data_IF_391897078267
#
_entry.id   IF_391897078267
#
_cell.length_a   1.000
_cell.length_b   1.000
_cell.length_c   1.000
_cell.angle_alpha   90.00
_cell.angle_beta   90.00
_cell.angle_gamma   90.00
#
_symmetry.space_group_name_H-M   'P 1'
#
loop_
_entity.id
_entity.type
_entity.pdbx_description
1 polymer ?
#
# COMPACT_ATOMS: atom_id res chain seq x y z
N UNK A 1 9.03 14.06 42.31
CA UNK A 1 10.05 14.86 42.74
C UNK A 1 9.50 16.19 41.57
N UNK A 2 9.40 16.90 41.66
CA UNK A 2 9.00 18.20 40.49
C UNK A 2 10.52 18.67 40.37
N UNK A 3 10.54 18.51 38.82
CA UNK A 3 11.56 19.10 38.33
C UNK A 3 11.54 20.58 37.19
N UNK A 4 12.11 20.98 37.19
CA UNK A 4 12.11 22.37 36.79
C UNK A 4 13.53 22.76 35.54
N UNK A 5 12.63 23.54 34.16
CA UNK A 5 13.50 23.90 33.65
C UNK A 5 13.56 24.93 33.22
N UNK A 6 14.40 25.79 33.27
CA UNK A 6 14.82 27.39 32.74
C UNK A 6 15.30 28.01 31.96
N UNK A 7 14.61 28.32 30.43
CA UNK A 7 14.83 28.62 29.21
C UNK A 7 15.12 30.19 29.25
N UNK A 8 16.41 30.52 28.46
CA UNK A 8 16.65 31.94 28.76
C UNK A 8 17.18 32.40 27.46
N UNK A 9 16.88 33.59 27.41
CA UNK A 9 17.40 34.19 25.75
C UNK A 9 16.46 33.81 24.97
N UNK A 10 15.06 33.72 24.91
CA UNK A 10 14.26 33.65 24.14
C UNK A 10 13.91 34.90 23.59
N UNK A 11 14.24 35.13 22.15
CA UNK A 11 13.66 36.50 21.13
C UNK A 11 12.47 36.72 21.60
N UNK A 12 12.19 38.60 21.63
CA UNK A 12 10.81 38.45 21.94
C UNK A 12 9.68 38.09 21.07
N UNK A 13 10.17 37.87 19.59
CA UNK A 13 9.55 37.98 18.60
C UNK A 13 8.62 36.20 18.67
N UNK A 14 10.26 35.66 19.02
CA UNK A 14 9.56 34.04 19.21
C UNK A 14 8.88 33.86 20.43
N UNK A 15 9.03 34.66 21.60
CA UNK A 15 8.24 34.18 22.87
C UNK A 15 6.51 34.65 22.71
N UNK A 16 6.53 35.63 21.54
CA UNK A 16 5.07 36.30 21.51
C UNK A 16 4.29 34.99 20.51
N UNK A 17 5.10 34.57 19.43
CA UNK A 17 4.47 33.31 18.51
C UNK A 17 3.99 32.03 19.63
N UNK A 18 5.59 31.99 20.00
CA UNK A 18 4.88 30.62 21.14
C UNK A 18 3.41 30.86 22.21
N UNK A 19 3.32 31.89 22.78
CA UNK A 19 2.31 32.35 22.97
C UNK A 19 0.98 32.22 22.40
N UNK A 20 1.20 32.85 21.15
CA UNK A 20 -0.25 33.23 20.16
C UNK A 20 -0.49 31.85 19.95
N UNK A 21 0.24 31.16 19.40
CA UNK A 21 -0.30 29.09 19.34
C UNK A 21 -0.62 28.72 20.47
N UNK A 22 -0.18 29.04 21.88
CA UNK A 22 -0.61 28.76 22.74
C UNK A 22 -2.18 28.72 22.96
N UNK A 23 -2.72 30.01 22.77
CA UNK A 23 -3.99 31.05 22.44
C UNK A 23 -4.92 30.43 21.96
N UNK A 24 -4.13 30.34 20.28
CA UNK A 24 -4.82 29.84 19.37
C UNK A 24 -5.25 28.20 19.58
N UNK A 25 -4.74 27.23 19.54
CA UNK A 25 -4.82 25.72 20.26
C UNK A 25 -5.97 25.83 21.56
N UNK A 26 -6.27 26.55 22.08
CA UNK A 26 -6.77 26.54 23.69
C UNK A 26 -5.79 26.03 25.08
N UNK A 27 -4.26 26.25 24.92
CA UNK A 27 -4.13 25.07 25.56
C UNK A 27 -4.38 25.81 27.21
N UNK A 28 -4.67 24.96 28.10
CA UNK A 28 -5.11 25.43 29.77
C UNK A 28 -3.95 26.42 30.17
N UNK A 29 -2.55 26.35 30.21
CA UNK A 29 -1.79 27.40 30.47
C UNK A 29 -0.47 27.16 29.30
N UNK A 30 0.34 28.15 29.37
CA UNK A 30 1.70 28.14 28.20
C UNK A 30 2.82 27.17 29.14
N UNK A 31 2.69 26.73 30.27
CA UNK A 31 3.34 25.83 30.71
C UNK A 31 3.16 24.55 30.28
N UNK A 32 1.78 24.15 29.87
CA UNK A 32 0.85 22.72 29.44
C UNK A 32 1.40 23.07 28.04
N UNK A 33 1.41 23.86 26.80
CA UNK A 33 1.73 24.29 26.03
C UNK A 33 3.26 24.01 25.66
N UNK A 34 3.96 24.63 26.38
CA UNK A 34 6.28 23.48 26.27
C UNK A 34 5.79 22.41 26.47
N UNK A 35 5.22 21.69 27.45
CA UNK A 35 5.88 20.19 27.47
C UNK A 35 4.48 19.42 26.68
N UNK A 36 4.00 20.19 26.33
CA UNK A 36 3.58 19.12 24.74
C UNK A 36 4.02 19.27 23.62
N UNK A 37 4.45 20.19 23.71
CA UNK A 37 5.65 20.09 22.43
C UNK A 37 7.08 20.11 22.75
N UNK A 38 7.83 19.72 23.95
CA UNK A 38 8.57 18.93 24.51
C UNK A 38 8.47 17.44 24.50
N UNK A 39 7.07 17.16 24.60
CA UNK A 39 6.40 15.28 24.69
C UNK A 39 6.39 14.77 23.19
N UNK A 40 6.28 16.10 21.89
CA UNK A 40 5.74 15.67 20.58
C UNK A 40 7.39 15.50 20.58
N UNK A 41 8.32 16.10 20.67
CA UNK A 41 9.34 15.78 19.91
C UNK A 41 10.03 14.61 20.59
N UNK A 42 10.10 13.98 22.12
CA UNK A 42 10.17 12.76 22.18
C UNK A 42 9.64 12.01 21.53
N UNK A 43 7.98 11.78 21.48
CA UNK A 43 6.96 11.27 20.12
C UNK A 43 7.19 10.69 19.19
N UNK A 44 8.09 11.98 18.49
CA UNK A 44 8.47 11.76 16.81
C UNK A 44 9.60 11.11 16.59
N UNK A 45 10.55 11.18 18.15
CA UNK A 45 11.74 10.77 17.94
C UNK A 45 12.83 11.53 17.34
N UNK A 46 12.94 12.40 17.18
CA UNK A 46 13.72 13.36 16.40
C UNK A 46 13.48 15.18 16.65
N UNK A 47 14.09 16.00 15.97
CA UNK A 47 13.66 17.75 15.85
C UNK A 47 13.60 17.93 14.45
N UNK A 48 13.84 17.11 13.79
CA UNK A 48 13.20 17.78 12.48
C UNK A 48 12.25 16.94 11.70
N UNK A 49 11.63 17.30 10.44
CA UNK A 49 10.39 16.67 9.76
C UNK A 49 11.21 15.24 9.19
N UNK A 50 13.21 15.21 8.64
CA UNK A 50 13.02 14.42 7.68
C UNK A 50 13.78 13.43 9.30
N UNK A 51 14.06 14.06 9.87
CA UNK A 51 14.89 13.19 11.08
C UNK A 51 14.07 12.93 12.24
N UNK A 52 12.95 11.96 11.98
CA UNK A 52 11.64 11.06 12.78
C UNK A 52 11.45 9.70 12.66
N UNK A 53 10.83 9.27 13.57
CA UNK A 53 10.30 7.96 13.38
C UNK A 53 8.90 8.41 12.24
N UNK A 54 8.50 8.74 12.11
CA UNK A 54 7.70 9.04 10.82
C UNK A 54 8.18 9.47 9.54
N UNK A 55 9.28 9.76 9.18
CA UNK A 55 10.22 9.62 8.16
C UNK A 55 10.91 8.23 7.80
N UNK A 56 11.38 7.77 8.87
CA UNK A 56 11.64 6.59 9.03
C UNK A 56 10.42 5.55 8.26
N UNK A 57 9.26 5.27 8.89
CA UNK A 57 8.02 4.50 8.57
C UNK A 57 7.47 5.17 6.95
N UNK A 58 7.42 6.43 6.74
CA UNK A 58 7.10 6.64 5.25
C UNK A 58 8.23 6.19 4.05
N UNK A 59 9.61 5.83 4.43
CA UNK A 59 10.66 5.36 3.84
C UNK A 59 10.12 3.90 3.45
N UNK A 60 9.97 3.25 4.41
CA UNK A 60 9.48 2.16 4.76
C UNK A 60 8.29 1.60 3.97
N UNK A 61 7.49 2.08 3.73
CA UNK A 61 5.63 2.27 2.93
C UNK A 61 6.18 2.91 1.78
N UNK A 62 6.95 3.44 1.46
CA UNK A 62 7.31 3.54 -0.13
C UNK A 62 8.40 2.48 -0.66
N UNK A 63 9.12 1.56 0.63
CA UNK A 63 9.76 0.93 -0.06
C UNK A 63 8.85 -0.80 -0.58
N UNK A 64 7.51 -0.47 0.56
CA UNK A 64 6.55 -1.93 0.84
C UNK A 64 5.85 -1.46 -1.17
N UNK A 65 5.68 0.08 -0.35
CA UNK A 65 4.58 0.19 -2.24
C UNK A 65 5.75 -0.49 -3.80
N UNK A 66 6.62 -0.15 -3.76
CA UNK A 66 7.66 -0.60 -4.76
C UNK A 66 7.37 -1.99 -5.06
N UNK A 67 7.95 -2.41 -4.05
CA UNK A 67 7.72 -4.42 -3.85
C UNK A 67 6.02 -4.77 -4.04
N UNK A 68 5.10 -4.05 -4.05
CA UNK A 68 3.86 -4.83 -4.41
C UNK A 68 3.59 -4.38 -6.24
N UNK A 69 3.81 -3.55 -6.21
CA UNK A 69 3.50 -2.90 -7.88
C UNK A 69 4.35 -3.89 -8.65
N UNK A 70 5.71 -4.32 -8.47
CA UNK A 70 6.32 -5.58 -8.79
C UNK A 70 5.98 -6.64 -8.80
N UNK A 71 5.22 -6.94 -7.28
CA UNK A 71 4.06 -8.88 -7.62
C UNK A 71 3.18 -8.32 -8.49
N UNK A 72 2.52 -7.17 -8.76
CA UNK A 72 1.55 -6.79 -9.37
C UNK A 72 1.68 -7.02 -10.77
N UNK A 73 2.55 -6.37 -11.41
CA UNK A 73 3.29 -6.52 -12.48
C UNK A 73 3.40 -8.52 -12.73
N UNK A 74 4.21 -8.78 -12.10
CA UNK A 74 4.29 -10.46 -11.95
C UNK A 74 2.76 -11.12 -12.54
N UNK A 75 2.34 -10.49 -11.60
CA UNK A 75 0.43 -11.28 -11.66
C UNK A 75 0.04 -11.13 -13.01
N UNK A 76 -0.30 -9.52 -13.31
CA UNK A 76 -1.24 -9.58 -14.85
C UNK A 76 0.26 -10.39 -15.52
N UNK A 77 1.46 -10.29 -16.07
CA UNK A 77 2.00 -11.26 -17.04
C UNK A 77 1.71 -13.13 -16.91
N UNK A 78 2.00 -13.01 -15.74
CA UNK A 78 1.07 -14.43 -15.51
C UNK A 78 -0.30 -14.65 -15.68
N UNK A 79 -1.42 -13.32 -15.74
CA UNK A 79 -2.37 -13.90 -16.31
C UNK A 79 -3.09 -14.09 -17.41
N UNK A 80 -2.37 -12.88 -18.38
CA UNK A 80 -1.91 -12.79 -19.76
C UNK A 80 -1.94 -14.07 -20.64
N UNK A 81 -0.68 -14.81 -19.65
CA UNK A 81 -0.08 -15.70 -20.18
C UNK A 81 -1.09 -16.86 -19.75
N UNK A 82 -1.68 -17.03 -18.99
CA UNK A 82 -2.82 -17.95 -18.43
C UNK A 82 -3.86 -17.83 -19.32
N UNK A 83 -4.69 -16.43 -19.77
CA UNK A 83 -5.55 -16.29 -21.08
C UNK A 83 -5.20 -16.74 -22.17
N UNK A 84 -3.70 -17.15 -22.60
CA UNK A 84 -3.44 -17.28 -23.41
C UNK A 84 -3.32 -19.12 -23.71
N UNK A 85 -2.75 -20.07 -22.64
CA UNK A 85 -3.19 -20.98 -22.32
C UNK A 85 -4.84 -21.78 -22.52
N UNK A 86 -5.55 -20.98 -21.89
CA UNK A 86 -7.61 -21.04 -21.85
C UNK A 86 -7.69 -21.24 -23.32
N UNK A 87 -7.26 -20.12 -24.12
CA UNK A 87 -7.69 -20.13 -25.52
C UNK A 87 -7.44 -21.43 -26.28
N UNK A 88 -5.95 -21.85 -25.95
CA UNK A 88 -5.59 -22.93 -26.86
C UNK A 88 -5.98 -24.46 -25.97
N UNK A 89 -6.42 -24.28 -24.80
CA UNK A 89 -7.01 -25.52 -23.90
C UNK A 89 -8.83 -25.12 -24.82
N UNK A 90 -9.19 -24.24 -25.17
CA UNK A 90 -10.64 -24.02 -25.70
C UNK A 90 -10.89 -24.53 -26.73
N UNK A 91 -9.86 -24.12 -27.78
CA UNK A 91 -9.97 -25.18 -29.09
C UNK A 91 -9.28 -26.38 -29.02
N UNK A 92 -8.45 -26.53 -28.53
CA UNK A 92 -8.15 -28.13 -28.54
C UNK A 92 -9.61 -29.21 -28.15
N UNK A 93 -10.37 -28.60 -27.23
CA UNK A 93 -11.43 -29.12 -26.63
C UNK A 93 -12.48 -28.99 -27.46
N UNK A 94 -12.75 -27.83 -28.26
CA UNK A 94 -13.58 -28.04 -29.26
C UNK A 94 -13.37 -28.58 -30.45
N UNK A 95 -12.13 -28.97 -30.63
CA UNK A 95 -11.88 -29.37 -31.84
C UNK A 95 -11.64 -30.97 -31.90
N UNK A 96 -11.74 -31.69 -30.43
CA UNK A 96 -11.84 -32.97 -29.62
C UNK A 96 -13.20 -33.21 -29.98
N UNK A 97 -14.04 -32.38 -29.39
CA UNK A 97 -15.70 -32.47 -29.68
C UNK A 97 -16.04 -32.90 -30.80
N UNK A 98 -16.01 -31.84 -31.90
CA UNK A 98 -16.02 -32.18 -33.21
C UNK A 98 -15.67 -33.56 -33.40
N UNK A 99 -14.32 -33.67 -33.35
CA UNK A 99 -13.77 -34.97 -33.85
C UNK A 99 -14.52 -36.55 -33.55
N UNK A 100 -15.22 -36.23 -31.86
CA UNK A 100 -16.06 -37.16 -31.57
C UNK A 100 -17.29 -37.34 -32.27
N UNK A 101 -17.58 -35.81 -33.05
CA UNK A 101 -19.19 -36.13 -33.16
C UNK A 101 -18.84 -37.01 -34.74
N UNK A 102 -17.95 -36.60 -35.58
CA UNK A 102 -17.36 -36.93 -36.46
C UNK A 102 -17.40 -38.65 -36.92
N UNK A 103 -16.66 -38.92 -36.02
CA UNK A 103 -16.74 -40.34 -35.44
C UNK A 103 -17.51 -41.40 -34.80
N UNK A 104 -18.38 -40.76 -34.58
CA UNK A 104 -19.76 -41.27 -34.07
C UNK A 104 -20.80 -41.22 -35.71
N UNK A 105 -20.57 -40.14 -36.32
CA UNK A 105 -21.47 -39.79 -37.27
C UNK A 105 -20.95 -41.52 -38.38
N UNK A 106 -20.02 -41.18 -39.01
CA UNK A 106 -19.36 -42.51 -39.07
C UNK A 106 -19.49 -43.68 -38.84
N UNK A 107 -19.15 -44.18 -37.91
CA UNK A 107 -20.10 -45.15 -37.26
C UNK A 107 -21.50 -45.34 -37.52
N UNK A 108 -22.03 -44.34 -37.45
CA UNK A 108 -24.08 -44.61 -37.79
C UNK A 108 -23.39 -44.90 -39.28
N UNK A 109 -23.26 -44.26 -40.18
CA UNK A 109 -23.32 -44.73 -41.70
C UNK A 109 -22.74 -45.91 -42.17
N UNK A 110 -21.75 -46.49 -41.14
CA UNK A 110 -21.08 -47.98 -41.40
C UNK A 110 -22.37 -49.17 -40.85
N UNK A 111 -22.46 -48.93 -40.10
CA UNK A 111 -23.81 -49.64 -39.23
C UNK A 111 -24.91 -49.40 -40.31
N UNK A 112 -25.64 -48.45 -40.65
CA UNK A 112 -26.61 -48.22 -41.95
C UNK A 112 -26.18 -48.95 -43.23
N UNK A 113 -25.18 -48.75 -43.30
CA UNK A 113 -24.88 -48.91 -44.99
C UNK A 113 -24.26 -51.08 -45.22
N UNK A 114 -24.33 -51.10 -44.24
CA UNK A 114 -23.73 -52.76 -43.94
C UNK A 114 -24.88 -53.51 -44.53
N UNK A 115 -25.38 -53.57 -45.76
CA UNK A 115 -25.81 -54.47 -46.23
C UNK A 115 -25.63 -55.17 -47.82
#
# INVERSE_FOLDING_TARGET
MTKEIKIRSIPEKTWAQLHMISEEYEYPSFNEFMLAQLQRIVENGGLDLYDNKFAETLAVIKEQQAQILDQLLKNEIKLLAYHAKQDIVEELTTDWLRFMDDVDALAAERGAGGR
#
